data_IF_179321892716
#
_entry.id   IF_179321892716
#
_cell.length_a   1.000
_cell.length_b   1.000
_cell.length_c   1.000
_cell.angle_alpha   90.00
_cell.angle_beta   90.00
_cell.angle_gamma   90.00
#
_symmetry.space_group_name_H-M   'P 1'
#
loop_
_entity.id
_entity.type
_entity.pdbx_description
1 polymer ?
#
# COMPACT_ATOMS: atom_id res chain seq x y z
N UNK A 1 6.31 -13.09 5.68
CA UNK A 1 5.03 -12.98 5.24
C UNK A 1 5.64 -12.44 3.30
N UNK A 2 4.93 -13.38 2.46
CA UNK A 2 5.38 -13.25 1.31
C UNK A 2 4.73 -12.76 0.43
N UNK A 3 3.11 -13.36 0.21
CA UNK A 3 1.70 -13.08 -0.05
C UNK A 3 0.82 -13.93 0.50
N UNK A 4 -0.13 -13.31 0.71
CA UNK A 4 -1.42 -14.19 1.49
C UNK A 4 -2.74 -14.27 0.57
N UNK A 5 -3.62 -15.00 0.74
CA UNK A 5 -4.99 -15.48 0.40
C UNK A 5 -5.87 -13.68 0.46
N UNK A 6 -5.70 -13.45 1.36
CA UNK A 6 -6.19 -11.59 1.88
C UNK A 6 -5.58 -10.89 0.84
N UNK A 7 -4.55 -10.71 0.29
CA UNK A 7 -3.96 -10.16 -0.94
C UNK A 7 -4.55 -9.95 -1.83
N UNK A 8 -4.50 -11.37 -2.32
CA UNK A 8 -5.09 -11.88 -3.30
C UNK A 8 -6.48 -11.52 -3.64
N UNK A 9 -7.61 -11.39 -2.37
CA UNK A 9 -9.05 -10.85 -2.50
C UNK A 9 -9.13 -9.44 -3.09
N UNK A 10 -8.10 -8.74 -2.55
CA UNK A 10 -8.29 -7.13 -2.49
C UNK A 10 -7.47 -6.78 -3.49
N UNK A 11 -6.61 -7.60 -4.61
CA UNK A 11 -6.02 -7.48 -5.96
C UNK A 11 -7.35 -7.26 -6.52
N UNK A 12 -8.58 -9.31 -6.48
CA UNK A 12 -9.74 -9.16 -7.14
C UNK A 12 -10.82 -8.16 -7.21
N UNK A 13 -11.05 -7.43 -5.60
CA UNK A 13 -11.72 -6.61 -5.64
C UNK A 13 -11.38 -5.79 -6.37
N UNK A 14 -9.93 -4.65 -6.27
CA UNK A 14 -9.77 -3.51 -7.23
C UNK A 14 -10.13 -3.86 -8.45
N UNK A 15 -9.02 -4.95 -9.22
CA UNK A 15 -9.35 -5.40 -10.48
C UNK A 15 -10.87 -4.87 -10.72
N UNK A 16 -12.00 -5.49 -10.16
CA UNK A 16 -13.12 -6.06 -10.44
C UNK A 16 -14.06 -4.45 -10.37
N UNK A 17 -13.22 -3.77 -9.66
CA UNK A 17 -13.67 -2.05 -9.42
C UNK A 17 -13.08 -1.08 -10.64
N UNK A 18 -12.26 -1.57 -11.11
CA UNK A 18 -11.49 -0.92 -12.48
C UNK A 18 -12.30 -1.48 -13.61
N UNK A 19 -13.45 -2.37 -13.44
CA UNK A 19 -13.92 -3.32 -14.72
C UNK A 19 -13.09 -4.00 -15.33
N UNK A 20 -12.21 -4.57 -15.16
CA UNK A 20 -11.65 -5.74 -15.27
C UNK A 20 -12.33 -7.44 -15.27
N UNK A 21 -12.29 -7.81 -16.66
CA UNK A 21 -12.95 -9.42 -16.65
C UNK A 21 -12.40 -10.15 -15.54
N UNK A 22 -12.97 -10.15 -14.22
CA UNK A 22 -12.08 -11.26 -13.58
C UNK A 22 -12.77 -12.42 -12.69
N UNK A 23 -14.00 -12.68 -13.34
CA UNK A 23 -14.57 -13.73 -12.67
C UNK A 23 -16.38 -13.29 -12.64
N UNK A 24 -17.25 -13.45 -11.94
CA UNK A 24 -18.73 -13.19 -11.72
C UNK A 24 -19.01 -13.02 -9.71
N UNK A 25 -17.67 -13.05 -9.20
CA UNK A 25 -17.80 -12.31 -7.48
C UNK A 25 -17.60 -11.00 -7.62
N UNK A 26 -18.59 -10.25 -7.08
CA UNK A 26 -18.68 -8.68 -6.65
C UNK A 26 -17.71 -8.11 -6.20
N UNK A 27 -16.84 -6.85 -6.47
CA UNK A 27 -15.89 -6.31 -5.88
C UNK A 27 -15.98 -6.00 -4.05
N UNK A 28 -17.44 -5.66 -3.49
CA UNK A 28 -17.83 -5.77 -2.44
C UNK A 28 -17.76 -7.37 -1.59
N UNK A 29 -17.77 -8.56 -2.19
CA UNK A 29 -17.89 -9.31 -1.68
C UNK A 29 -16.33 -9.95 -1.75
N UNK A 30 -16.07 -9.81 -2.77
CA UNK A 30 -14.13 -9.88 -2.56
C UNK A 30 -13.24 -9.82 -1.62
N UNK A 31 -13.96 -8.05 -1.58
CA UNK A 31 -13.00 -6.91 -0.25
C UNK A 31 -13.81 -7.49 1.07
N UNK A 32 -14.94 -8.18 1.42
CA UNK A 32 -15.46 -8.79 2.32
C UNK A 32 -14.51 -9.82 2.57
N UNK A 33 -14.36 -10.90 1.61
CA UNK A 33 -13.49 -12.26 2.32
C UNK A 33 -12.09 -11.43 2.34
N UNK A 34 -11.58 -10.38 1.95
CA UNK A 34 -10.48 -9.83 2.11
C UNK A 34 -10.39 -9.34 3.48
N UNK A 35 -11.29 -8.79 4.05
CA UNK A 35 -10.86 -8.59 4.95
C UNK A 35 -11.25 -9.41 6.22
N UNK A 36 -12.08 -10.25 6.02
CA UNK A 36 -12.46 -11.61 6.75
C UNK A 36 -10.61 -12.81 7.06
N UNK A 37 -10.23 -12.59 5.90
CA UNK A 37 -8.58 -13.29 5.79
C UNK A 37 -7.63 -12.98 6.22
N UNK A 38 -7.77 -11.89 6.15
CA UNK A 38 -6.87 -11.00 7.33
C UNK A 38 -6.83 -10.65 8.36
N UNK A 39 -8.15 -10.90 9.32
CA UNK A 39 -8.10 -11.05 10.38
C UNK A 39 -8.24 -12.53 10.99
N UNK A 40 -8.31 -13.72 10.17
CA UNK A 40 -7.90 -14.65 10.26
C UNK A 40 -6.51 -15.43 10.36
N UNK A 41 -5.93 -14.24 9.54
CA UNK A 41 -4.37 -14.34 9.50
C UNK A 41 -3.78 -13.79 10.38
N UNK A 42 -4.30 -13.08 11.52
CA UNK A 42 -3.69 -13.09 12.61
C UNK A 42 -3.86 -13.70 13.73
N UNK A 43 -4.66 -14.82 13.50
CA UNK A 43 -5.36 -15.63 14.59
C UNK A 43 -4.66 -16.72 14.32
N UNK A 44 -4.38 -17.51 12.63
CA UNK A 44 -3.63 -18.49 12.56
C UNK A 44 -2.18 -18.62 12.79
N UNK A 45 -1.69 -17.83 12.41
CA UNK A 45 -0.11 -17.66 12.36
C UNK A 45 0.40 -16.49 13.40
N UNK A 46 -0.13 -15.99 14.45
CA UNK A 46 -0.06 -14.75 15.48
C UNK A 46 -0.41 -15.20 16.74
N UNK A 47 -1.42 -15.98 16.46
CA UNK A 47 -2.15 -16.57 18.03
C UNK A 47 -2.67 -15.48 19.09
N UNK A 48 -3.39 -14.88 18.19
CA UNK A 48 -4.20 -13.69 18.31
C UNK A 48 -5.90 -14.70 18.49
N UNK A 49 -6.38 -13.44 19.64
CA UNK A 49 -7.79 -14.08 19.61
C UNK A 49 -8.97 -14.41 18.09
N UNK A 50 -9.47 -15.53 17.97
CA UNK A 50 -10.32 -15.47 16.78
C UNK A 50 -11.32 -14.24 16.77
N UNK A 51 -11.88 -13.69 15.63
CA UNK A 51 -12.74 -12.51 15.87
C UNK A 51 -13.91 -13.77 15.22
N UNK A 52 -14.86 -13.61 16.02
CA UNK A 52 -16.78 -13.99 15.64
C UNK A 52 -17.09 -13.34 14.66
N UNK A 53 -17.88 -13.97 14.29
CA UNK A 53 -18.52 -13.85 12.93
C UNK A 53 -19.25 -12.34 13.19
N UNK A 54 -20.22 -12.52 14.36
CA UNK A 54 -20.43 -11.20 14.84
C UNK A 54 -20.34 -10.01 15.08
N UNK A 55 -18.77 -9.97 15.24
CA UNK A 55 -18.03 -8.92 15.51
C UNK A 55 -17.43 -8.28 14.32
N UNK A 56 -17.23 -9.50 13.28
CA UNK A 56 -16.76 -8.94 11.95
C UNK A 56 -17.57 -8.47 11.20
N UNK A 57 -19.18 -8.87 11.22
CA UNK A 57 -20.61 -8.36 10.65
C UNK A 57 -20.68 -6.99 11.07
N UNK A 58 -20.37 -6.68 12.55
CA UNK A 58 -20.59 -5.19 13.30
C UNK A 58 -19.65 -4.00 12.74
N UNK A 59 -18.11 -5.06 12.56
CA UNK A 59 -17.46 -4.05 11.88
C UNK A 59 -17.67 -3.81 10.43
N UNK A 60 -17.93 -4.71 9.54
CA UNK A 60 -18.30 -4.53 8.36
C UNK A 60 -19.48 -3.68 7.42
N UNK A 61 -20.79 -3.61 8.70
CA UNK A 61 -21.82 -3.03 8.27
C UNK A 61 -21.49 -1.58 9.00
N UNK A 62 -20.18 -1.21 9.61
CA UNK A 62 -20.34 0.29 10.02
C UNK A 62 -19.06 0.87 9.23
N UNK A 63 -18.11 1.08 10.13
CA UNK A 63 -16.68 1.66 9.60
C UNK A 63 -16.01 1.04 8.42
N UNK A 64 -15.89 -0.80 8.56
CA UNK A 64 -15.18 -1.36 8.04
C UNK A 64 -16.67 -1.69 6.43
N UNK A 65 -17.19 -1.03 5.90
CA UNK A 65 -17.58 -0.88 4.79
C UNK A 65 -17.22 -0.26 3.60
N UNK A 66 -17.52 -0.98 2.42
CA UNK A 66 -17.20 -1.01 1.01
C UNK A 66 -16.84 0.02 0.69
N UNK A 67 -18.03 0.88 0.65
CA UNK A 67 -18.32 2.34 0.08
C UNK A 67 -19.86 2.48 -1.08
N UNK A 68 -19.51 3.31 -1.53
CA UNK A 68 -20.55 3.44 -2.93
C UNK A 68 -20.18 4.28 -3.93
N UNK A 69 -19.02 5.05 -4.09
CA UNK A 69 -18.37 5.50 -4.89
C UNK A 69 -16.78 4.69 -5.67
N UNK A 70 -16.68 4.38 -6.45
CA UNK A 70 -15.06 3.85 -7.30
C UNK A 70 -13.96 4.54 -6.14
N UNK A 71 -14.42 5.87 -5.97
CA UNK A 71 -13.10 6.16 -5.08
C UNK A 71 -13.27 5.76 -3.55
N UNK A 72 -14.56 5.79 -3.03
CA UNK A 72 -14.51 5.45 -1.83
C UNK A 72 -13.94 3.34 -1.67
N UNK A 73 -14.33 2.83 -2.89
CA UNK A 73 -14.16 1.70 -3.04
C UNK A 73 -12.75 1.01 -2.86
N UNK A 74 -12.16 1.96 -3.91
CA UNK A 74 -10.25 1.86 -3.90
C UNK A 74 -10.12 2.47 -2.76
N UNK A 75 -10.55 3.69 -2.00
CA UNK A 75 -9.93 3.74 -0.32
C UNK A 75 -10.24 2.72 0.04
N UNK A 76 -11.13 2.21 0.76
CA UNK A 76 -11.76 0.87 1.42
C UNK A 76 -10.34 -0.21 0.84
N UNK A 77 -10.64 -1.04 0.04
CA UNK A 77 -9.73 -1.86 -0.57
C UNK A 77 -8.06 -1.70 0.04
N UNK A 78 -7.61 -0.17 -0.30
CA UNK A 78 -6.54 -0.20 0.32
C UNK A 78 -5.92 0.02 1.41
N UNK A 79 -6.68 0.47 2.22
CA UNK A 79 -6.87 1.20 3.75
C UNK A 79 -6.80 0.12 4.45
N UNK A 80 -7.66 -1.48 3.89
CA UNK A 80 -7.63 -2.84 4.72
C UNK A 80 -6.26 -3.61 3.92
N UNK A 81 -5.81 -3.48 3.20
CA UNK A 81 -4.70 -3.91 2.30
C UNK A 81 -3.34 -3.08 3.63
N UNK A 82 -3.45 -2.12 3.56
CA UNK A 82 -2.42 -1.58 4.62
C UNK A 82 -1.85 -2.05 5.73
N UNK A 83 -3.21 -2.27 6.22
CA UNK A 83 -3.65 -2.88 7.91
C UNK A 83 -2.92 -4.46 7.42
N UNK A 84 -3.40 -4.91 6.84
CA UNK A 84 -2.81 -6.40 6.39
C UNK A 84 -1.23 -6.63 6.15
N UNK A 85 -1.19 -5.54 5.46
CA UNK A 85 0.79 -5.58 5.11
C UNK A 85 1.35 -5.10 6.12
N UNK A 86 1.02 -5.10 7.59
CA UNK A 86 2.04 -4.35 8.85
C UNK A 86 2.74 -5.43 9.14
N UNK A 87 2.81 -6.50 8.76
CA UNK A 87 3.93 -7.80 8.90
C UNK A 87 4.61 -7.83 7.63
N UNK A 88 4.43 -7.12 6.65
CA UNK A 88 5.24 -7.09 5.27
C UNK A 88 5.13 -5.85 4.46
N UNK A 89 6.82 -4.79 5.20
CA UNK A 89 6.83 -3.49 4.90
C UNK A 89 7.08 -3.18 3.52
N UNK A 90 7.74 -4.14 2.83
CA UNK A 90 7.58 -3.73 1.49
C UNK A 90 7.10 -3.60 0.84
N UNK A 91 5.71 -5.01 0.91
CA UNK A 91 4.61 -4.83 0.08
C UNK A 91 3.54 -3.69 0.92
N UNK A 92 3.86 -2.99 2.34
CA UNK A 92 2.70 -1.89 2.73
C UNK A 92 3.09 -0.58 2.30
N UNK A 93 4.52 -0.86 2.12
CA UNK A 93 5.14 0.78 1.30
C UNK A 93 4.86 0.67 0.07
N UNK A 94 4.93 -0.45 -1.10
CA UNK A 94 5.03 -0.20 -2.25
C UNK A 94 3.27 -0.29 -2.92
N UNK A 95 2.83 -0.82 -1.93
CA UNK A 95 0.66 -0.35 -2.16
C UNK A 95 0.79 1.13 -1.70
N UNK A 96 1.39 1.64 -0.42
CA UNK A 96 0.56 3.10 -0.29
C UNK A 96 1.30 3.90 -1.72
N UNK A 97 2.19 3.50 -1.96
CA UNK A 97 2.51 4.34 -2.94
C UNK A 97 1.87 4.55 -4.75
N UNK A 98 2.04 3.05 -4.89
CA UNK A 98 0.86 2.86 -5.92
C UNK A 98 -0.54 3.39 -5.81
N UNK A 99 -1.23 2.87 -4.71
CA UNK A 99 -3.06 3.50 -4.61
C UNK A 99 -2.41 4.89 -4.16
N UNK A 100 -2.06 5.59 -3.23
CA UNK A 100 -2.04 7.10 -2.88
C UNK A 100 -3.27 6.71 -1.59
N UNK A 101 -3.15 5.11 -1.09
CA UNK A 101 -4.56 5.20 0.47
C UNK A 101 -3.36 3.98 0.89
N UNK A 102 -3.64 3.85 2.17
CA UNK A 102 -4.38 5.70 2.97
C UNK A 102 -3.72 7.09 2.91
N UNK A 103 -4.20 8.29 2.84
CA UNK A 103 -3.93 9.28 2.24
C UNK A 103 -3.12 9.79 3.87
N UNK A 104 -1.43 9.97 3.88
CA UNK A 104 -0.77 9.98 4.44
C UNK A 104 -0.44 11.95 4.42
N UNK A 105 -0.23 12.29 5.41
CA UNK A 105 0.37 13.20 5.46
C UNK A 105 2.00 13.72 5.91
N UNK A 106 2.69 14.73 5.38
CA UNK A 106 3.46 15.11 5.74
C UNK A 106 3.79 15.09 7.06
N UNK A 107 5.08 14.71 8.06
CA UNK A 107 4.95 15.02 9.61
C UNK A 107 5.16 17.07 10.06
N UNK A 108 5.31 17.41 8.91
CA UNK A 108 5.08 18.97 8.57
C UNK A 108 3.99 19.44 9.06
N UNK A 109 2.98 18.58 8.63
CA UNK A 109 1.43 18.92 9.09
C UNK A 109 0.80 18.59 10.75
N UNK A 110 1.97 17.80 11.38
CA UNK A 110 2.09 17.12 12.83
C UNK A 110 2.64 18.49 13.47
N UNK A 111 3.30 19.08 12.94
CA UNK A 111 4.24 20.43 13.46
C UNK A 111 5.46 19.93 13.61
N UNK A 112 5.92 18.82 12.80
CA UNK A 112 7.72 18.27 12.89
C UNK A 112 8.26 18.86 11.64
N UNK A 113 7.50 20.17 10.96
CA UNK A 113 8.66 20.82 9.89
C UNK A 113 9.91 20.74 9.76
N UNK A 114 10.01 21.71 11.19
CA UNK A 114 11.58 22.13 11.38
C UNK A 114 12.89 20.80 11.66
N UNK A 115 11.95 19.94 11.91
CA UNK A 115 12.89 18.76 11.68
C UNK A 115 13.24 17.78 10.24
N UNK A 116 12.58 18.24 9.47
CA UNK A 116 12.49 17.52 8.05
C UNK A 116 13.74 17.62 7.22
N UNK A 117 14.79 17.26 7.38
CA UNK A 117 16.39 17.91 6.82
C UNK A 117 16.71 17.24 5.20
N UNK A 118 15.72 16.32 4.94
CA UNK A 118 15.88 15.69 3.65
C UNK A 118 14.47 15.89 2.77
N UNK A 119 13.22 17.13 3.58
CA UNK A 119 12.85 18.20 2.55
C UNK A 119 11.30 17.49 3.19
N UNK A 120 10.10 18.11 2.93
CA UNK A 120 9.03 18.08 3.21
C UNK A 120 8.30 17.03 3.03
N UNK A 121 8.21 16.57 1.69
CA UNK A 121 7.69 15.52 1.29
C UNK A 121 7.50 14.32 2.13
N UNK A 122 7.30 13.21 2.11
CA UNK A 122 7.59 11.55 2.69
C UNK A 122 8.44 10.91 1.28
N UNK A 123 9.36 10.28 1.32
CA UNK A 123 10.00 10.19 0.25
C UNK A 123 9.41 8.92 -0.30
N UNK A 124 9.39 8.15 -1.21
CA UNK A 124 9.09 7.61 -2.60
C UNK A 124 9.90 6.64 -2.95
N UNK A 125 11.45 6.50 -2.70
CA UNK A 125 12.45 5.78 -3.34
C UNK A 125 13.53 5.93 -2.21
N UNK A 126 13.95 4.86 -2.41
CA UNK A 126 15.57 4.91 -1.83
C UNK A 126 16.40 5.03 -2.56
N UNK A 127 17.47 6.12 -2.44
CA UNK A 127 19.08 6.31 -3.15
C UNK A 127 19.65 5.16 -3.24
N UNK A 128 20.52 5.02 -4.20
CA UNK A 128 21.77 3.81 -4.45
C UNK A 128 22.63 4.30 -3.62
N UNK A 129 23.26 2.75 -3.31
CA UNK A 129 24.72 2.96 -1.98
C UNK A 129 25.78 3.57 -3.27
N UNK A 130 26.41 4.72 -2.18
CA UNK A 130 27.27 5.46 -3.19
C UNK A 130 28.30 4.71 -3.76
N UNK A 131 29.03 3.90 -2.96
CA UNK A 131 29.58 3.22 -3.63
C UNK A 131 30.16 2.30 -5.48
N UNK A 132 28.36 2.05 -5.42
CA UNK A 132 28.39 1.90 -7.03
C UNK A 132 28.83 2.86 -7.85
N UNK A 133 29.04 4.10 -7.85
CA UNK A 133 29.88 5.01 -8.52
C UNK A 133 31.45 5.03 -8.40
N UNK A 134 31.78 3.88 -7.94
CA UNK A 134 33.27 3.53 -7.62
C UNK A 134 33.20 2.00 -8.69
N UNK A 135 32.00 1.36 -8.12
CA UNK A 135 32.61 -0.11 -8.56
C UNK A 135 31.63 -0.53 -9.84
N UNK A 136 30.66 0.40 -10.17
CA UNK A 136 29.77 0.18 -11.06
C UNK A 136 29.22 1.54 -11.84
N UNK A 137 30.47 2.44 -11.92
CA UNK A 137 30.36 3.67 -12.27
C UNK A 137 29.57 4.46 -13.89
N UNK A 138 29.81 3.56 -15.07
CA UNK A 138 29.01 3.57 -16.03
C UNK A 138 27.36 3.48 -15.84
N UNK A 139 27.24 2.31 -15.33
CA UNK A 139 25.91 2.11 -15.31
C UNK A 139 24.65 2.55 -13.95
N UNK A 140 25.65 3.22 -13.02
CA UNK A 140 25.48 4.28 -11.92
C UNK A 140 25.41 5.87 -12.36
N UNK A 141 25.55 6.11 -12.98
CA UNK A 141 25.39 7.21 -14.04
C UNK A 141 24.21 7.82 -15.07
N UNK A 142 24.25 6.32 -15.96
CA UNK A 142 23.22 6.03 -16.82
C UNK A 142 21.71 5.89 -16.07
N UNK A 143 22.07 5.13 -14.85
CA UNK A 143 20.31 5.37 -13.74
C UNK A 143 20.18 6.32 -13.56
N UNK A 144 21.31 7.51 -12.98
CA UNK A 144 20.82 8.69 -12.48
C UNK A 144 20.44 9.34 -13.81
N UNK A 145 21.09 9.47 -14.89
CA UNK A 145 20.96 10.25 -16.30
C UNK A 145 19.38 10.14 -16.16
N UNK A 146 18.46 8.83 -15.88
CA UNK A 146 17.01 8.77 -16.58
C UNK A 146 16.02 9.42 -15.33
N UNK A 147 16.46 9.64 -14.35
CA UNK A 147 16.18 10.18 -13.17
C UNK A 147 16.26 11.98 -13.06
N UNK A 148 17.22 12.71 -14.21
CA UNK A 148 16.86 13.80 -14.67
C UNK A 148 18.51 14.32 -13.94
N UNK A 149 19.29 13.29 -13.34
CA UNK A 149 20.70 13.88 -12.97
C UNK A 149 20.82 13.99 -11.71
N UNK A 150 19.97 13.77 -11.08
CA UNK A 150 20.01 13.39 -9.38
C UNK A 150 19.69 12.11 -8.70
N UNK A 151 20.15 11.68 -8.29
CA UNK A 151 19.59 10.70 -7.26
C UNK A 151 18.60 11.60 -6.35
N UNK A 152 17.68 11.56 -6.33
CA UNK A 152 16.84 11.93 -5.28
C UNK A 152 15.57 10.90 -5.13
N UNK A 153 15.55 10.98 -3.04
CA UNK A 153 14.69 10.02 -2.65
C UNK A 153 13.08 10.28 -3.08
N UNK A 154 13.15 11.93 -3.62
CA UNK A 154 11.59 12.13 -4.00
C UNK A 154 11.33 12.38 -5.42
N UNK A 155 12.27 11.48 -5.93
CA UNK A 155 11.80 10.94 -7.75
C UNK A 155 10.33 10.39 -7.50
N UNK A 156 9.81 10.39 -8.23
CA UNK A 156 8.89 8.92 -8.47
C UNK A 156 9.17 7.82 -8.86
N UNK A 157 9.05 6.41 -8.38
CA UNK A 157 9.32 5.41 -9.44
C UNK A 157 8.45 5.04 -10.81
N UNK A 158 9.02 4.31 -11.82
CA UNK A 158 8.52 4.64 -12.82
C UNK A 158 6.88 4.19 -12.96
N UNK A 159 6.14 3.02 -11.66
CA UNK A 159 5.08 2.89 -11.23
C UNK A 159 4.24 3.80 -10.78
N UNK A 160 5.05 4.81 -9.87
CA UNK A 160 4.56 5.51 -9.02
C UNK A 160 3.90 6.45 -9.94
N UNK A 161 2.61 7.16 -9.99
CA UNK A 161 2.42 8.08 -11.06
C UNK A 161 1.76 9.51 -10.79
N UNK A 162 1.93 9.22 -9.28
CA UNK A 162 1.52 10.32 -8.21
C UNK A 162 1.90 10.67 -6.78
N UNK A 163 1.96 11.64 -6.11
CA UNK A 163 2.53 12.03 -5.05
C UNK A 163 1.33 12.23 -3.97
#
# INVERSE_FOLDING_TARGET
>A
MVMTSAEVKFLMAEATVKGWKVGSVSAEALYKQGVRAAMDFLTDNYGCMATTDAEFDAFIQDKGAFGHTDNQKLEAINTQAWILHFTNPAECWANVRRSGYPKLKSPAEYGFGQYLTGGTEIPVRLCYPVLESSYNKENYHEAIERMGGTDNWHSLLWWDTEN
#
